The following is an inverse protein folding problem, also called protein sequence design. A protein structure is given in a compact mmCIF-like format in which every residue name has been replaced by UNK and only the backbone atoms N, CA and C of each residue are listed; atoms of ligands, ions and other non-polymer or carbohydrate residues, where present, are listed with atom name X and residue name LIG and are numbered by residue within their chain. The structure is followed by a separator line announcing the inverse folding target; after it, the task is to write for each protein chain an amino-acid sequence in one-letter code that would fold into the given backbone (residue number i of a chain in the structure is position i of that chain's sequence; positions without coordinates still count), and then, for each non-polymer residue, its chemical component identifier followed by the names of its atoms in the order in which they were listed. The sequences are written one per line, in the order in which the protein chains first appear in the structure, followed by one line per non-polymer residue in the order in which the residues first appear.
data_IF_623631472158
#
_entry.id   IF_623631472158
#
_cell.length_a   1.000
_cell.length_b   1.000
_cell.length_c   1.000
_cell.angle_alpha   90.00
_cell.angle_beta   90.00
_cell.angle_gamma   90.00
#
_symmetry.space_group_name_H-M   'P 1'
#
loop_
_entity.id
_entity.type
_entity.pdbx_description
1 polymer ?
#
# COMPACT_ATOMS: atom_id res chain seq x y z
N UNK A 1 -61.86 16.55 -124.62
CA UNK A 1 -61.84 17.36 -123.95
C UNK A 1 -60.48 16.62 -123.22
N UNK A 2 -59.27 17.24 -123.03
CA UNK A 2 -57.58 16.70 -122.31
C UNK A 2 -58.06 15.83 -120.84
N UNK A 3 -56.96 14.95 -121.02
CA UNK A 3 -55.83 14.81 -121.02
C UNK A 3 -54.81 14.97 -119.25
N UNK A 4 -54.59 13.98 -118.99
CA UNK A 4 -52.95 13.66 -118.21
C UNK A 4 -52.54 14.81 -117.01
N UNK A 5 -51.92 13.83 -116.01
CA UNK A 5 -50.95 13.27 -115.70
C UNK A 5 -50.93 13.67 -113.67
N UNK A 6 -50.38 12.44 -113.43
CA UNK A 6 -50.07 12.23 -111.96
C UNK A 6 -49.92 11.59 -110.86
N UNK A 7 -49.16 10.88 -110.65
CA UNK A 7 -48.51 9.90 -109.28
C UNK A 7 -49.12 9.74 -108.29
N UNK A 8 -49.57 9.47 -107.31
CA UNK A 8 -48.26 8.91 -105.94
C UNK A 8 -48.91 7.66 -105.40
N UNK A 9 -47.98 6.86 -104.71
CA UNK A 9 -48.26 6.38 -103.70
C UNK A 9 -48.96 6.26 -102.58
N UNK A 10 -49.78 4.82 -102.66
CA UNK A 10 -50.55 4.88 -100.67
C UNK A 10 -51.09 3.57 -100.34
N UNK A 11 -50.15 2.87 -99.54
CA UNK A 11 -50.87 1.38 -98.91
C UNK A 11 -52.35 1.20 -98.66
N UNK A 12 -52.35 0.56 -98.39
CA UNK A 12 -53.74 -0.24 -97.71
C UNK A 12 -54.04 -1.91 -97.62
N UNK A 13 -52.89 -2.04 -96.41
CA UNK A 13 -53.21 -3.22 -96.07
C UNK A 13 -54.76 -3.84 -95.41
N UNK A 14 -54.81 -4.50 -95.63
CA UNK A 14 -56.59 -5.15 -95.31
C UNK A 14 -56.32 -6.61 -94.81
N UNK A 15 -56.63 -6.56 -93.57
CA UNK A 15 -57.08 -7.90 -93.31
C UNK A 15 -56.31 -7.93 -91.60
N UNK A 16 -57.21 -7.30 -90.49
CA UNK A 16 -57.02 -7.41 -89.27
C UNK A 16 -58.18 -7.88 -88.99
N UNK A 17 -57.58 -8.78 -87.62
CA UNK A 17 -58.39 -9.92 -86.82
C UNK A 17 -57.73 -10.87 -86.35
N UNK A 18 -57.15 -11.27 -85.42
CA UNK A 18 -56.45 -12.60 -85.11
C UNK A 18 -54.91 -12.31 -84.19
N UNK A 19 -55.33 -10.84 -83.91
CA UNK A 19 -54.19 -10.88 -82.25
C UNK A 19 -54.97 -9.94 -81.44
N UNK A 20 -55.76 -11.39 -80.46
CA UNK A 20 -56.14 -10.89 -79.14
C UNK A 20 -55.55 -11.68 -78.36
N UNK A 21 -54.28 -11.57 -77.46
CA UNK A 21 -54.11 -12.48 -76.53
C UNK A 21 -54.89 -12.58 -74.93
N UNK A 22 -54.84 -13.93 -74.35
CA UNK A 22 -56.31 -13.50 -73.40
C UNK A 22 -55.49 -12.58 -72.33
N UNK A 23 -56.69 -12.04 -72.00
CA UNK A 23 -56.31 -10.86 -70.77
C UNK A 23 -55.87 -11.39 -69.16
N UNK A 24 -55.08 -11.97 -68.88
CA UNK A 24 -55.17 -12.85 -67.68
C UNK A 24 -55.23 -11.48 -66.46
N UNK A 25 -56.65 -11.55 -66.16
CA UNK A 25 -56.73 -11.05 -64.77
C UNK A 25 -55.94 -10.83 -63.78
N UNK A 26 -54.82 -10.58 -63.88
CA UNK A 26 -53.88 -10.33 -62.10
C UNK A 26 -55.12 -10.39 -60.63
N UNK A 27 -55.30 -11.46 -60.62
CA UNK A 27 -55.73 -11.06 -58.72
C UNK A 27 -55.26 -10.38 -58.05
N UNK A 28 -55.63 -9.85 -57.38
CA UNK A 28 -55.00 -8.55 -56.48
C UNK A 28 -54.28 -9.02 -55.16
N UNK A 29 -55.04 -9.87 -54.70
CA UNK A 29 -54.50 -11.19 -54.06
C UNK A 29 -52.99 -11.37 -53.71
N UNK A 30 -52.40 -11.83 -55.41
CA UNK A 30 -51.05 -12.08 -55.60
C UNK A 30 -50.12 -11.21 -55.53
N UNK A 31 -50.66 -9.78 -56.10
CA UNK A 31 -49.73 -8.63 -55.99
C UNK A 31 -49.66 -8.41 -55.03
N UNK A 32 -50.33 -8.54 -53.57
CA UNK A 32 -50.42 -7.84 -51.95
C UNK A 32 -48.77 -8.78 -51.72
N UNK A 33 -48.93 -10.47 -52.05
CA UNK A 33 -48.51 -11.08 -51.41
C UNK A 33 -46.68 -10.97 -51.38
N UNK A 34 -46.49 -10.78 -53.13
CA UNK A 34 -45.22 -10.62 -53.96
C UNK A 34 -44.49 -8.89 -52.84
N UNK A 35 -45.34 -8.36 -53.25
CA UNK A 35 -45.09 -6.85 -52.05
C UNK A 35 -44.48 -7.08 -51.15
N UNK A 36 -45.44 -8.01 -50.19
CA UNK A 36 -44.78 -8.42 -49.10
C UNK A 36 -43.77 -9.48 -48.84
N UNK A 37 -43.41 -9.91 -49.65
CA UNK A 37 -42.29 -11.17 -49.89
C UNK A 37 -41.02 -10.00 -50.11
N UNK A 38 -41.02 -8.61 -50.90
CA UNK A 38 -40.43 -8.08 -51.38
C UNK A 38 -39.75 -6.88 -50.65
N UNK A 39 -41.09 -6.57 -49.44
CA UNK A 39 -40.60 -6.01 -48.37
C UNK A 39 -39.96 -7.03 -47.25
N UNK A 40 -40.31 -8.13 -47.13
CA UNK A 40 -39.63 -8.88 -46.44
C UNK A 40 -37.78 -9.00 -46.28
N UNK A 41 -37.82 -9.31 -47.91
CA UNK A 41 -36.54 -9.50 -48.44
C UNK A 41 -36.02 -8.68 -48.51
N UNK A 42 -36.12 -7.04 -48.58
CA UNK A 42 -35.64 -5.82 -48.59
C UNK A 42 -34.86 -5.74 -46.91
N UNK A 43 -35.84 -5.66 -45.86
CA UNK A 43 -36.10 -5.59 -44.37
C UNK A 43 -34.82 -6.59 -43.96
N UNK A 44 -34.71 -7.54 -44.48
CA UNK A 44 -33.72 -8.68 -44.12
C UNK A 44 -32.38 -8.22 -44.59
N UNK A 45 -32.63 -7.51 -46.05
CA UNK A 45 -31.19 -7.39 -46.73
C UNK A 45 -30.99 -6.10 -45.38
N UNK A 46 -31.69 -5.09 -44.80
CA UNK A 46 -30.75 -4.50 -44.49
C UNK A 46 -30.57 -4.38 -43.16
N UNK A 47 -31.25 -5.19 -42.44
CA UNK A 47 -30.82 -5.69 -40.83
C UNK A 47 -29.33 -6.52 -41.41
N UNK A 48 -28.98 -6.90 -42.16
CA UNK A 48 -27.94 -7.79 -42.19
C UNK A 48 -26.60 -6.63 -42.62
N UNK A 49 -27.53 -5.57 -43.83
CA UNK A 49 -26.11 -4.90 -43.59
C UNK A 49 -26.20 -3.60 -42.53
N UNK A 50 -27.11 -3.90 -41.45
CA UNK A 50 -26.82 -2.80 -40.16
C UNK A 50 -25.80 -3.76 -39.48
N UNK A 51 -26.25 -5.25 -39.04
CA UNK A 51 -25.09 -6.43 -38.00
C UNK A 51 -24.39 -6.34 -38.66
N UNK A 52 -23.96 -5.98 -40.13
CA UNK A 52 -22.45 -5.66 -40.82
C UNK A 52 -21.50 -4.86 -40.50
N UNK A 53 -22.45 -3.31 -40.57
CA UNK A 53 -21.75 -2.08 -40.60
C UNK A 53 -21.64 -1.69 -38.61
N UNK A 54 -22.71 -2.62 -37.57
CA UNK A 54 -22.11 -2.15 -36.56
C UNK A 54 -21.10 -3.55 -35.60
N UNK A 55 -20.41 -4.41 -36.59
CA UNK A 55 -19.52 -5.31 -36.19
C UNK A 55 -18.60 -4.29 -36.41
N UNK A 56 -18.17 -3.05 -36.40
CA UNK A 56 -16.40 -2.32 -35.42
C UNK A 56 -16.98 -2.89 -34.54
N UNK A 57 -15.91 -3.80 -34.20
CA UNK A 57 -15.07 -4.31 -32.36
C UNK A 57 -14.67 -3.02 -32.46
N UNK A 58 -14.55 -2.76 -30.97
CA UNK A 58 -13.69 -1.13 -30.68
C UNK A 58 -12.50 -2.44 -30.50
N UNK A 59 -11.61 -1.64 -30.92
CA UNK A 59 -9.99 -2.63 -30.86
C UNK A 59 -10.24 -3.00 -29.27
N UNK A 60 -9.75 -4.58 -29.17
CA UNK A 60 -9.50 -4.78 -27.98
C UNK A 60 -9.09 -4.14 -26.81
N UNK A 61 -9.64 -3.51 -25.88
CA UNK A 61 -9.12 -2.64 -24.84
C UNK A 61 -7.63 -2.75 -24.85
N UNK A 62 -6.42 -2.17 -24.93
CA UNK A 62 -5.11 -2.66 -25.06
C UNK A 62 -4.86 -2.85 -23.52
N UNK A 63 -4.22 -4.32 -23.79
CA UNK A 63 -4.10 -5.13 -22.45
C UNK A 63 -3.61 -4.34 -20.91
N UNK A 64 -4.55 -4.23 -20.65
CA UNK A 64 -4.10 -3.48 -19.17
C UNK A 64 -2.58 -4.00 -18.83
N UNK A 65 -1.75 -2.79 -18.61
CA UNK A 65 -0.62 -3.53 -18.09
C UNK A 65 -0.66 -3.66 -16.72
N UNK A 66 -0.94 -5.33 -16.67
CA UNK A 66 -0.75 -5.63 -15.28
C UNK A 66 0.42 -5.97 -14.51
N UNK A 67 1.62 -4.48 -15.17
CA UNK A 67 2.61 -4.77 -14.54
C UNK A 67 2.89 -3.45 -14.21
N UNK A 68 4.18 -3.29 -13.01
CA UNK A 68 4.09 -1.99 -12.40
C UNK A 68 3.88 -0.76 -13.46
N UNK A 69 3.37 0.10 -12.68
CA UNK A 69 2.86 1.11 -13.67
C UNK A 69 3.35 2.78 -12.56
N UNK A 70 4.01 3.39 -13.35
CA UNK A 70 4.91 4.22 -12.52
C UNK A 70 3.44 5.29 -12.16
N UNK A 71 3.77 5.91 -10.99
CA UNK A 71 2.16 7.14 -10.58
C UNK A 71 2.31 8.68 -11.59
N UNK A 72 0.83 8.26 -11.90
CA UNK A 72 0.73 9.23 -12.80
C UNK A 72 0.49 10.68 -11.91
N UNK A 73 0.49 12.15 -12.29
CA UNK A 73 0.37 13.32 -11.48
C UNK A 73 -0.90 13.10 -10.70
N UNK A 74 -2.12 12.27 -10.77
CA UNK A 74 -3.40 12.52 -9.82
C UNK A 74 -2.98 11.01 -8.94
N UNK A 75 -2.25 9.89 -8.94
CA UNK A 75 -2.07 9.19 -8.37
C UNK A 75 -0.86 9.49 -7.28
N UNK A 76 -0.32 10.25 -7.79
CA UNK A 76 1.02 10.85 -7.24
C UNK A 76 -0.08 12.03 -5.99
N UNK A 77 -0.91 12.89 -6.08
CA UNK A 77 -1.49 13.79 -5.27
C UNK A 77 -2.28 12.85 -4.44
N UNK A 78 -3.30 11.73 -4.82
CA UNK A 78 -3.98 11.26 -4.31
C UNK A 78 -3.38 10.73 -3.27
N UNK A 79 -2.09 10.04 -3.56
CA UNK A 79 -0.92 9.15 -2.40
C UNK A 79 -0.26 10.37 -1.72
N UNK A 80 0.22 11.36 -1.85
CA UNK A 80 0.54 12.57 -0.94
C UNK A 80 -0.74 13.02 -0.24
N UNK A 81 -1.75 13.02 -0.41
CA UNK A 81 -2.83 13.24 0.32
C UNK A 81 -3.49 12.24 0.87
N UNK A 82 -3.29 11.19 0.92
CA UNK A 82 -3.68 10.32 1.79
C UNK A 82 -2.88 9.47 2.59
N UNK A 83 -1.25 10.31 2.74
CA UNK A 83 -0.21 10.09 3.11
C UNK A 83 0.27 11.34 4.62
N UNK A 84 -0.82 12.79 4.31
CA UNK A 84 -0.99 13.47 4.80
C UNK A 84 -1.92 13.35 5.58
N UNK A 85 -3.04 12.57 5.24
CA UNK A 85 -4.60 12.14 6.25
C UNK A 85 -3.46 11.28 7.35
N UNK A 86 -2.68 10.56 7.65
CA UNK A 86 -2.17 10.06 8.03
C UNK A 86 -1.73 10.49 9.54
N UNK A 87 -0.88 11.48 8.99
CA UNK A 87 0.22 12.79 10.06
C UNK A 87 -0.81 12.64 11.10
N UNK A 88 -1.53 12.90 11.15
CA UNK A 88 -2.44 13.70 12.71
C UNK A 88 -2.98 12.50 13.12
N UNK A 89 -3.37 12.51 14.23
CA UNK A 89 -4.09 11.53 15.41
C UNK A 89 -3.38 10.25 15.54
N UNK A 90 -4.15 9.69 16.49
CA UNK A 90 -3.55 8.22 17.15
C UNK A 90 -3.83 6.66 15.96
N UNK A 91 -2.37 6.10 15.80
CA UNK A 91 -2.37 5.09 15.62
C UNK A 91 -2.30 4.02 16.11
N UNK A 92 -2.54 2.52 15.83
CA UNK A 92 -2.72 1.70 16.51
C UNK A 92 -1.83 0.71 15.63
N UNK A 93 -1.03 -0.05 15.79
CA UNK A 93 -0.04 -1.07 15.21
C UNK A 93 0.26 -2.19 15.05
N UNK A 94 0.26 -2.73 14.58
CA UNK A 94 0.51 -4.68 14.93
C UNK A 94 0.80 -5.04 14.12
N UNK A 95 2.20 -5.53 14.52
CA UNK A 95 3.00 -6.84 13.30
C UNK A 95 4.05 -7.25 13.69
N UNK A 96 5.71 -7.29 13.38
CA UNK A 96 6.87 -7.77 12.96
C UNK A 96 7.77 -6.30 13.32
N UNK A 97 8.90 -6.39 13.52
CA UNK A 97 10.28 -6.21 13.59
C UNK A 97 11.12 -6.84 13.26
N UNK A 98 11.98 -6.51 12.07
CA UNK A 98 13.53 -7.04 12.00
C UNK A 98 13.99 -6.47 12.49
N UNK A 99 14.97 -6.93 13.44
CA UNK A 99 16.66 -6.33 13.99
C UNK A 99 17.21 -7.24 13.71
N UNK A 100 18.86 -6.86 13.34
CA UNK A 100 20.17 -8.23 14.08
C UNK A 100 19.45 -9.37 13.76
N UNK A 101 19.16 -9.65 12.18
CA UNK A 101 19.02 -10.89 11.62
C UNK A 101 17.54 -11.82 12.30
N UNK A 102 16.80 -11.42 13.11
CA UNK A 102 15.48 -12.17 14.10
C UNK A 102 14.28 -10.82 13.93
N UNK A 103 13.45 -12.05 13.98
CA UNK A 103 11.90 -10.71 13.94
C UNK A 103 11.28 -10.96 15.29
N UNK A 104 10.81 -9.62 15.83
CA UNK A 104 10.22 -9.54 17.15
C UNK A 104 8.42 -9.10 16.79
N UNK A 105 7.87 -9.61 17.71
CA UNK A 105 6.34 -9.36 17.18
C UNK A 105 6.11 -7.50 18.49
N UNK A 106 5.37 -6.70 17.44
CA UNK A 106 5.02 -5.47 18.11
C UNK A 106 3.82 -5.24 17.83
N UNK A 107 2.93 -4.82 19.00
CA UNK A 107 1.40 -4.06 19.23
C UNK A 107 1.74 -3.07 19.94
N UNK A 108 1.26 -1.82 19.18
CA UNK A 108 1.13 -0.27 19.91
C UNK A 108 0.14 0.47 19.57
N UNK A 109 -0.28 1.44 20.55
CA UNK A 109 -0.88 2.11 20.35
C UNK A 109 -0.45 3.62 20.90
N UNK A 110 -0.43 4.49 19.84
CA UNK A 110 0.26 5.94 20.43
C UNK A 110 -0.55 6.94 19.69
N UNK A 111 0.14 7.64 20.07
CA UNK A 111 -0.43 9.53 19.62
C UNK A 111 0.93 9.81 18.54
N UNK A 112 0.53 10.47 17.47
CA UNK A 112 1.12 10.67 16.30
C UNK A 112 2.47 11.45 16.43
N UNK A 113 2.42 12.74 17.62
CA UNK A 113 3.78 13.35 18.21
C UNK A 113 4.45 12.61 19.05
N UNK A 114 4.19 11.34 19.49
CA UNK A 114 4.76 10.21 20.13
C UNK A 114 4.91 11.02 22.13
N UNK A 115 3.66 11.92 22.03
CA UNK A 115 3.79 12.15 23.66
C UNK A 115 3.29 11.40 24.59
N UNK A 116 2.40 10.38 23.90
CA UNK A 116 1.95 9.26 24.87
C UNK A 116 1.70 7.63 23.91
N UNK A 117 2.17 6.60 24.62
CA UNK A 117 1.52 5.29 24.14
C UNK A 117 1.70 4.67 24.84
N UNK A 118 1.18 3.31 24.32
CA UNK A 118 1.55 2.12 25.04
C UNK A 118 1.55 0.58 24.39
N UNK A 119 1.86 -0.20 24.60
CA UNK A 119 2.13 -1.38 24.12
C UNK A 119 3.08 -2.77 24.38
N UNK A 120 3.13 -4.07 23.81
CA UNK A 120 4.29 -4.84 23.71
C UNK A 120 5.13 -5.27 22.74
N UNK A 121 6.19 -5.69 22.98
CA UNK A 121 6.95 -6.19 22.46
C UNK A 121 7.13 -7.97 22.64
N UNK A 122 7.29 -8.68 21.76
CA UNK A 122 7.11 -10.21 21.48
C UNK A 122 8.48 -10.68 21.35
N UNK A 123 9.62 -11.41 22.03
CA UNK A 123 10.68 -11.71 21.66
C UNK A 123 10.91 -13.44 22.46
N UNK A 124 11.36 -14.33 21.41
CA UNK A 124 11.03 -15.83 21.74
C UNK A 124 9.75 -16.20 22.19
N UNK A 125 9.10 -15.72 22.40
CA UNK A 125 7.71 -16.05 22.54
C UNK A 125 7.00 -15.13 23.92
N UNK A 126 7.63 -14.76 24.25
CA UNK A 126 8.12 -13.83 26.21
C UNK A 126 7.99 -12.66 25.59
N UNK A 127 6.60 -11.95 26.33
CA UNK A 127 6.30 -10.54 26.08
C UNK A 127 6.66 -9.89 27.21
N UNK A 128 7.32 -8.30 26.86
CA UNK A 128 7.64 -7.20 27.55
C UNK A 128 6.37 -5.96 27.23
N UNK A 129 6.24 -5.56 28.43
CA UNK A 129 5.37 -4.22 28.18
C UNK A 129 6.19 -2.91 27.37
N UNK A 130 5.75 -2.08 26.50
CA UNK A 130 6.31 -1.00 26.42
C UNK A 130 5.23 0.35 26.40
N UNK A 131 6.07 1.45 27.06
CA UNK A 131 5.26 3.03 27.31
C UNK A 131 6.27 3.99 26.37
N UNK A 132 5.40 4.57 25.55
CA UNK A 132 6.04 5.92 25.25
C UNK A 132 5.34 7.02 25.91
N UNK A 133 6.53 8.43 26.70
CA UNK A 133 6.18 9.03 27.32
C UNK A 133 7.03 9.83 26.83
N UNK A 134 6.80 11.21 26.23
CA UNK A 134 7.53 12.54 25.41
C UNK A 134 8.47 11.98 24.79
N UNK A 135 7.82 11.20 23.84
CA UNK A 135 9.39 10.41 22.40
C UNK A 135 10.23 9.83 23.67
N UNK A 136 10.40 9.36 24.62
CA UNK A 136 10.81 8.19 25.42
C UNK A 136 10.68 7.09 25.43
N UNK A 137 11.12 5.92 25.28
CA UNK A 137 10.74 4.53 24.98
C UNK A 137 11.18 3.74 26.43
N UNK A 138 10.36 3.48 26.76
CA UNK A 138 10.16 2.71 28.24
C UNK A 138 9.49 1.62 27.66
N UNK A 139 10.81 0.40 28.01
CA UNK A 139 10.87 -1.24 27.99
C UNK A 139 10.42 -2.27 29.56
N UNK A 140 9.85 -2.80 29.91
CA UNK A 140 9.76 -3.91 31.03
C UNK A 140 9.46 -4.93 30.49
N UNK A 141 10.22 -6.04 31.51
CA UNK A 141 10.17 -7.45 30.95
C UNK A 141 10.75 -7.77 32.27
N UNK A 142 10.55 -9.27 31.50
CA UNK A 142 11.45 -10.46 32.74
C UNK A 142 13.15 -10.72 31.99
N UNK A 143 13.98 -11.57 32.72
CA UNK A 143 15.50 -12.39 32.67
C UNK A 143 15.06 -13.16 30.85
N UNK A 144 13.91 -14.18 30.85
CA UNK A 144 14.33 -14.65 29.86
C UNK A 144 13.88 -13.66 28.65
N UNK A 145 12.81 -12.71 28.85
CA UNK A 145 12.39 -11.30 28.16
C UNK A 145 13.86 -11.17 27.30
N UNK A 146 14.35 -10.19 28.15
CA UNK A 146 15.66 -9.38 27.96
C UNK A 146 16.80 -10.04 27.67
N UNK A 147 16.86 -11.48 27.77
CA UNK A 147 17.68 -12.81 26.71
C UNK A 147 17.56 -12.72 25.71
N UNK A 148 16.15 -12.75 25.29
CA UNK A 148 15.70 -13.37 24.39
C UNK A 148 16.02 -11.96 23.24
N UNK A 149 16.08 -11.04 23.43
CA UNK A 149 15.81 -9.44 23.25
C UNK A 149 17.55 -9.69 22.85
N UNK A 150 18.64 -10.23 23.09
CA UNK A 150 20.34 -10.18 22.87
C UNK A 150 20.70 -9.39 24.11
N UNK A 151 19.65 -8.99 25.39
CA UNK A 151 20.61 -7.92 26.44
C UNK A 151 21.07 -8.57 27.19
N UNK A 152 21.87 -8.60 28.18
CA UNK A 152 22.65 -9.06 29.30
C UNK A 152 22.08 -8.37 30.14
N UNK A 153 22.74 -9.03 31.77
CA UNK A 153 22.95 -8.36 32.80
C UNK A 153 21.36 -8.45 33.58
N UNK A 154 20.79 -7.96 34.75
CA UNK A 154 19.81 -8.59 35.42
C UNK A 154 18.84 -7.63 35.38
N UNK A 155 17.51 -7.38 35.05
CA UNK A 155 16.51 -6.79 35.24
C UNK A 155 16.78 -5.64 36.43
N UNK A 156 15.35 -4.41 36.18
CA UNK A 156 16.03 -3.17 37.26
C UNK A 156 14.78 -3.99 38.29
N UNK A 157 15.00 -3.88 39.31
CA UNK A 157 14.18 -3.59 40.48
C UNK A 157 12.61 -3.30 40.56
N UNK A 158 11.59 -3.65 40.37
CA UNK A 158 10.04 -3.11 40.28
C UNK A 158 9.97 -1.45 40.28
N UNK A 159 9.73 -1.23 39.67
CA UNK A 159 9.01 -1.12 38.55
C UNK A 159 9.36 -1.63 37.66
N UNK A 160 10.57 -2.11 37.26
CA UNK A 160 11.35 -2.78 36.64
C UNK A 160 11.74 -1.89 34.80
N UNK A 161 11.31 -0.59 34.51
CA UNK A 161 11.41 -0.23 33.18
C UNK A 161 12.64 0.39 33.23
N UNK A 162 13.21 -0.01 31.69
CA UNK A 162 14.43 0.61 31.40
C UNK A 162 13.92 1.54 30.10
N UNK A 163 15.15 2.29 29.82
CA UNK A 163 15.22 3.41 28.98
C UNK A 163 15.87 3.03 27.76
N UNK A 164 14.75 3.15 26.29
CA UNK A 164 15.49 2.64 25.44
C UNK A 164 16.18 3.66 24.42
N UNK A 165 17.79 3.12 24.36
CA UNK A 165 18.53 4.52 22.98
C UNK A 165 17.90 4.08 21.65
N UNK A 166 17.61 5.23 20.95
CA UNK A 166 16.95 5.52 19.58
C UNK A 166 17.95 4.80 18.56
N UNK A 167 18.82 3.61 18.98
CA UNK A 167 19.27 2.93 17.95
C UNK A 167 19.15 0.92 18.81
N UNK A 168 18.93 1.30 19.82
CA UNK A 168 17.82 0.08 19.96
C UNK A 168 17.46 -1.19 19.07
N UNK A 169 17.61 -2.07 18.68
CA UNK A 169 16.82 -2.82 17.42
C UNK A 169 17.10 -1.76 16.15
N UNK A 170 17.66 -1.18 16.18
CA UNK A 170 18.01 0.01 15.10
C UNK A 170 17.00 1.24 15.10
N UNK A 171 16.60 1.08 16.44
CA UNK A 171 15.50 2.29 16.20
C UNK A 171 13.91 2.31 15.92
N UNK A 172 13.81 0.50 15.70
CA UNK A 172 12.39 -0.05 15.02
C UNK A 172 11.52 -0.21 16.10
N UNK A 173 11.59 -0.24 17.27
CA UNK A 173 10.62 -0.40 18.70
C UNK A 173 9.54 0.52 18.16
N UNK A 174 9.90 2.09 18.33
CA UNK A 174 8.57 2.49 18.04
C UNK A 174 9.47 3.45 17.11
N UNK A 175 8.20 3.71 15.83
CA UNK A 175 8.59 4.81 14.64
C UNK A 175 7.32 5.80 14.53
N UNK A 176 7.94 7.33 14.40
CA UNK A 176 6.83 8.27 14.36
C UNK A 176 5.88 7.84 13.06
N UNK A 177 4.57 8.31 13.12
CA UNK A 177 4.14 8.63 11.89
C UNK A 177 4.64 9.25 11.06
N UNK A 178 5.49 10.95 11.45
CA UNK A 178 6.10 11.48 10.85
C UNK A 178 7.40 10.34 10.27
N UNK A 179 8.21 10.05 10.95
CA UNK A 179 9.22 9.04 10.20
C UNK A 179 8.68 8.01 9.13
N UNK A 180 7.76 7.23 9.18
CA UNK A 180 7.18 6.15 8.71
C UNK A 180 6.41 6.53 7.30
N UNK A 181 5.60 7.91 6.97
CA UNK A 181 5.50 8.65 6.49
C UNK A 181 6.62 9.41 5.49
N UNK A 182 7.44 9.39 5.73
CA UNK A 182 8.39 10.35 4.99
C UNK A 182 9.12 9.05 4.21
N UNK A 183 9.43 7.97 4.86
CA UNK A 183 9.47 6.78 4.11
C UNK A 183 8.98 6.42 2.93
N UNK A 184 7.37 6.68 3.11
CA UNK A 184 6.52 6.33 2.21
C UNK A 184 6.15 7.72 1.04
N UNK A 185 7.02 8.71 1.45
CA UNK A 185 7.06 10.19 0.33
C UNK A 185 6.94 9.31 -0.85
N UNK A 186 6.09 9.71 -1.71
CA UNK A 186 6.38 9.20 -3.50
C UNK A 186 8.35 9.84 -3.88
N UNK A 187 8.76 8.37 -4.93
CA UNK A 187 10.19 9.22 -5.80
C UNK A 187 9.63 9.48 -7.14
N UNK A 188 10.35 9.34 -7.70
CA UNK A 188 10.34 9.26 -8.85
C UNK A 188 10.00 8.01 -9.56
N UNK A 189 10.55 6.66 -8.99
CA UNK A 189 10.18 5.31 -8.91
C UNK A 189 8.94 5.20 -8.70
N UNK A 190 8.40 5.90 -7.71
CA UNK A 190 6.88 5.42 -6.87
C UNK A 190 5.74 5.13 -8.13
N UNK A 191 5.56 3.95 -7.57
CA UNK A 191 4.22 2.99 -8.06
C UNK A 191 3.07 2.42 -7.42
N UNK A 192 2.16 1.92 -8.37
CA UNK A 192 0.74 1.17 -7.81
C UNK A 192 0.78 -0.35 -8.47
N UNK A 193 0.57 -1.32 -7.44
CA UNK A 193 0.37 -2.89 -8.54
C UNK A 193 -0.76 -3.36 -7.07
N UNK A 194 -1.74 -2.83 -8.28
CA UNK A 194 -3.05 -3.53 -7.39
C UNK A 194 -3.13 -2.36 -6.20
N UNK A 195 -3.56 -2.90 -5.19
CA UNK A 195 -3.67 -2.33 -3.27
C UNK A 195 -2.34 -1.88 -3.15
N UNK A 196 -1.28 -2.21 -3.81
CA UNK A 196 0.30 -1.86 -2.81
C UNK A 196 0.99 -0.56 -3.67
N UNK A 197 1.17 -0.18 -2.80
CA UNK A 197 1.86 1.45 -3.39
C UNK A 197 3.40 0.82 -2.56
N UNK A 198 4.50 1.31 -3.69
CA UNK A 198 5.43 1.20 -3.64
C UNK A 198 5.97 2.77 -3.63
N UNK A 199 7.12 3.43 -2.45
CA UNK A 199 7.03 4.64 -2.60
C UNK A 199 8.46 4.61 -3.83
N UNK A 200 8.86 3.66 -4.03
CA UNK A 200 9.96 3.72 -5.40
C UNK A 200 11.21 3.43 -4.54
N UNK A 201 11.58 3.21 -2.70
CA UNK A 201 12.70 2.87 -2.00
C UNK A 201 12.49 1.44 -1.91
N UNK A 202 13.50 0.54 -1.60
CA UNK A 202 13.64 -0.56 -1.92
C UNK A 202 12.86 -1.36 -0.25
N UNK A 203 12.83 -0.23 0.87
CA UNK A 203 12.33 -0.85 2.06
C UNK A 203 11.11 -0.27 2.41
N UNK A 204 10.43 0.78 1.93
CA UNK A 204 8.85 1.68 1.91
C UNK A 204 7.98 1.25 0.85
N UNK A 205 6.91 0.25 1.50
CA UNK A 205 5.74 -0.04 0.62
C UNK A 205 4.34 -0.25 1.66
N UNK A 206 2.84 0.45 1.36
CA UNK A 206 1.78 0.48 1.59
C UNK A 206 0.66 -0.47 0.94
N UNK A 207 0.01 -1.11 1.18
CA UNK A 207 -1.34 -1.59 1.02
C UNK A 207 -2.15 -0.50 1.38
N UNK A 208 -2.62 0.45 0.47
CA UNK A 208 -3.88 1.11 -0.13
C UNK A 208 -4.97 0.77 -0.41
N UNK A 209 -6.16 0.89 0.75
CA UNK A 209 -7.98 0.68 0.12
C UNK A 209 -8.81 2.02 0.72
N UNK A 210 -10.18 1.45 0.28
CA UNK A 210 -10.89 2.61 0.63
C UNK A 210 -11.04 3.08 1.90
N UNK A 211 -10.52 2.19 3.00
CA UNK A 211 -10.42 2.99 4.10
C UNK A 211 -9.28 3.49 4.81
N UNK A 212 -7.94 3.48 3.59
CA UNK A 212 -6.72 4.41 3.64
C UNK A 212 -5.62 3.35 3.63
N UNK A 213 -4.67 3.67 4.38
CA UNK A 213 -3.40 3.15 4.88
C UNK A 213 -3.34 2.07 5.59
N UNK A 214 -3.27 0.54 5.41
CA UNK A 214 -4.02 -0.56 6.49
C UNK A 214 -2.71 -1.14 6.79
N UNK A 215 -2.05 -1.33 5.95
CA UNK A 215 -0.67 -2.19 6.55
C UNK A 215 0.85 -1.37 5.66
N UNK A 216 1.72 -1.35 6.39
CA UNK A 216 3.02 -0.84 5.99
C UNK A 216 4.20 -1.69 5.95
N UNK A 217 5.05 -1.53 5.09
CA UNK A 217 6.37 -2.02 5.11
C UNK A 217 7.59 -1.33 4.96
N UNK A 218 8.13 -0.76 6.52
CA UNK A 218 9.03 0.70 6.15
C UNK A 218 9.86 0.03 7.35
N UNK A 219 11.34 0.39 6.82
CA UNK A 219 12.70 -0.02 7.77
C UNK A 219 12.89 -1.45 8.36
N UNK A 220 11.95 -2.48 7.84
CA UNK A 220 11.95 -4.45 8.15
C UNK A 220 10.89 -4.01 9.29
N UNK A 221 10.26 -2.78 9.32
CA UNK A 221 8.82 -3.32 10.11
C UNK A 221 7.64 -3.18 9.71
N UNK A 222 7.00 -4.60 9.32
CA UNK A 222 6.38 -4.98 8.75
C UNK A 222 4.56 -5.15 9.44
N UNK A 223 3.58 -4.55 9.31
CA UNK A 223 2.70 -4.04 10.72
C UNK A 223 1.26 -3.50 9.59
N UNK A 224 0.09 -4.33 10.21
CA UNK A 224 -1.04 -3.46 10.20
C UNK A 224 -0.96 -1.93 11.16
N UNK A 225 -1.67 -1.66 10.13
CA UNK A 225 -2.01 -0.06 10.71
C UNK A 225 -3.42 0.51 10.38
N UNK A 226 -3.83 0.99 11.99
CA UNK A 226 -5.08 1.89 12.00
C UNK A 226 -5.38 2.66 12.46
N UNK A 227 -5.89 3.74 12.15
CA UNK A 227 -6.47 5.32 12.98
C UNK A 227 -7.56 4.66 13.69
N UNK A 228 -7.08 5.14 15.11
CA UNK A 228 -7.82 4.86 16.49
C UNK A 228 -8.37 6.18 17.28
N UNK A 229 -8.71 6.41 18.53
CA UNK A 229 -9.28 6.81 19.09
C UNK A 229 -8.20 7.86 20.31
N UNK A 230 -8.15 9.22 20.45
CA UNK A 230 -7.30 9.30 22.09
C UNK A 230 -7.21 8.91 23.46
N UNK A 231 -8.46 8.58 23.40
CA UNK A 231 -9.28 7.70 24.40
C UNK A 231 -8.47 6.21 24.64
N UNK A 232 -8.35 5.35 22.99
CA UNK A 232 -7.75 4.08 23.23
C UNK A 232 -6.41 3.93 23.42
N UNK A 233 -5.62 5.35 23.69
CA UNK A 233 -4.34 5.43 23.84
C UNK A 233 -4.02 6.07 25.27
N UNK A 234 -4.69 6.77 25.25
CA UNK A 234 -4.46 7.69 27.07
C UNK A 234 -4.53 6.76 28.10
N UNK A 235 -5.71 6.19 27.86
CA UNK A 235 -6.05 5.27 28.92
C UNK A 235 -5.25 4.10 29.49
N UNK A 236 -4.76 2.99 28.27
CA UNK A 236 -4.16 1.90 28.41
C UNK A 236 -2.66 2.63 28.85
N UNK A 237 -2.48 3.73 28.48
CA UNK A 237 -0.98 3.89 28.11
C UNK A 237 -1.01 4.65 30.13
N UNK A 238 -1.51 5.33 30.58
CA UNK A 238 -1.95 5.88 31.58
C UNK A 238 -1.93 4.54 32.89
N UNK A 239 -2.63 3.18 32.83
CA UNK A 239 -2.28 2.51 32.99
C UNK A 239 -0.92 1.34 33.40
N UNK A 240 -0.62 1.32 32.13
CA UNK A 240 0.52 0.75 31.88
C UNK A 240 1.95 1.42 32.60
N UNK A 241 1.62 3.03 32.62
CA UNK A 241 2.84 3.87 32.81
C UNK A 241 2.70 4.40 34.49
N UNK A 242 1.63 3.93 35.27
CA UNK A 242 1.66 3.95 36.53
C UNK A 242 2.83 3.57 37.54
N UNK A 243 3.58 4.64 37.81
CA UNK A 243 4.72 4.74 38.80
C UNK A 243 6.09 4.80 37.52
N UNK A 244 6.10 4.53 36.60
CA UNK A 244 6.83 4.03 36.24
C UNK A 244 8.80 4.52 36.25
N UNK A 245 8.41 5.60 37.06
CA UNK A 245 9.88 6.77 37.06
C UNK A 245 10.68 7.00 36.03
N UNK A 246 11.88 7.22 36.45
CA UNK A 246 12.66 7.64 34.89
C UNK A 246 13.61 6.61 34.51
N UNK A 247 12.83 5.53 34.50
CA UNK A 247 13.34 3.97 33.91
C UNK A 247 15.28 4.56 34.10
N UNK A 248 15.55 2.91 34.30
CA UNK A 248 17.09 2.64 34.27
C UNK A 248 17.77 2.61 32.93
N UNK A 249 18.28 3.55 32.09
CA UNK A 249 18.61 3.25 30.81
C UNK A 249 19.93 1.92 30.55
N UNK A 250 18.88 1.81 29.37
CA UNK A 250 20.19 0.68 28.83
C UNK A 250 21.77 0.67 28.61
N UNK A 251 22.49 0.06 28.39
CA UNK A 251 23.75 0.61 28.29
C UNK A 251 24.47 -0.48 27.21
N UNK A 252 25.79 -0.38 26.70
CA UNK A 252 26.85 -1.54 26.31
C UNK A 252 27.94 -2.00 26.45
N UNK A 253 28.04 -2.75 26.68
CA UNK A 253 29.31 -3.30 26.86
C UNK A 253 30.70 -3.02 26.02
N UNK A 254 31.75 -3.31 26.87
CA UNK A 254 32.88 -2.22 25.53
C UNK A 254 32.83 -3.59 24.51
N UNK A 255 32.93 -4.70 24.17
CA UNK A 255 32.30 -5.31 22.89
C UNK A 255 30.65 -4.41 22.07
N UNK A 256 30.34 -3.96 22.82
CA UNK A 256 29.17 -3.54 21.85
C UNK A 256 27.71 -4.26 21.98
N UNK A 257 27.85 -5.19 22.95
CA UNK A 257 26.51 -5.64 23.74
C UNK A 257 25.14 -5.40 24.52
N UNK A 258 24.29 -5.30 24.34
CA UNK A 258 22.74 -4.28 25.03
C UNK A 258 23.84 -5.26 26.71
N UNK A 259 23.26 -4.35 27.64
CA UNK A 259 23.36 -4.46 29.18
C UNK A 259 22.68 -3.62 29.45
N UNK A 260 21.93 -4.20 30.85
CA UNK A 260 20.55 -4.02 31.60
C UNK A 260 22.12 -3.34 32.72
N UNK A 261 22.05 -2.10 33.06
CA UNK A 261 23.16 -1.89 34.16
C UNK A 261 24.39 -1.80 33.41
N UNK A 262 25.50 -1.17 33.61
CA UNK A 262 27.32 -0.95 33.78
C UNK A 262 28.05 -2.04 33.86
N UNK A 263 28.49 -3.00 33.37
CA UNK A 263 29.21 -3.56 33.92
C UNK A 263 29.84 -2.62 34.95
N UNK A 264 30.12 -2.47 35.85
CA UNK A 264 31.07 -1.55 36.75
C UNK A 264 32.64 -2.24 36.70
N UNK A 265 33.46 -1.30 36.22
CA UNK A 265 34.43 -1.59 35.68
C UNK A 265 35.35 -2.13 37.71
N UNK A 266 36.26 -3.27 36.66
CA UNK A 266 36.75 -4.22 38.33
C UNK A 266 37.59 -2.79 39.20
N UNK A 267 36.72 -2.25 40.46
CA UNK A 267 38.14 -1.15 40.96
C UNK A 267 39.24 -2.16 41.43
N UNK A 268 40.05 -1.98 40.49
CA UNK A 268 41.54 -2.25 40.71
C UNK A 268 41.73 -2.18 41.89
N UNK A 269 42.18 -2.64 43.16
CA UNK A 269 43.06 -2.64 44.00
C UNK A 269 44.10 -1.32 44.02
N UNK A 270 43.73 -0.28 45.25
CA UNK A 270 44.73 0.67 45.14
C UNK A 270 46.38 0.03 45.25
N UNK A 271 46.97 0.53 44.04
CA UNK A 271 48.35 0.05 43.98
C UNK A 271 48.84 -0.06 45.04
N UNK A 272 49.81 -1.07 45.18
CA UNK A 272 51.09 -0.87 46.35
C UNK A 272 51.82 0.36 46.61
N UNK A 273 51.19 0.60 47.36
CA UNK A 273 52.23 1.75 47.86
C UNK A 273 53.60 1.74 48.21
N UNK A 274 54.28 1.95 46.87
CA UNK A 274 56.17 1.88 47.32
C UNK A 274 56.68 2.91 48.59
N UNK A 275 56.40 2.66 49.50
CA UNK A 275 57.11 2.91 50.84
C UNK A 275 58.58 3.30 50.18
N UNK A 276 59.04 4.91 49.59
CA UNK A 276 60.15 5.56 49.10
C UNK A 276 61.33 4.92 50.40
N UNK A 277 61.98 4.52 49.88
CA UNK A 277 63.49 3.84 50.54
C UNK A 277 64.01 5.33 51.30
N UNK A 278 63.93 5.49 52.36
CA UNK A 278 64.63 6.57 53.22
C UNK A 278 66.28 6.96 52.74
N UNK A 279 66.22 8.38 52.32
CA UNK A 279 67.50 8.73 51.59
C UNK A 279 68.95 8.53 52.17
N UNK A 280 69.57 7.91 51.34
CA UNK A 280 70.72 7.93 52.29
C UNK A 280 71.54 8.85 53.12
N UNK A 281 72.28 8.40 54.46
CA UNK A 281 73.14 9.72 55.15
C UNK A 281 73.95 10.38 54.03
N UNK A 282 74.26 11.45 54.66
CA UNK A 282 75.47 12.35 53.64
C UNK A 282 77.27 11.79 54.18
N UNK A 283 77.97 11.21 53.23
CA UNK A 283 79.37 11.02 53.59
C UNK A 283 79.72 12.20 53.44
N UNK A 284 80.54 12.18 54.54
CA UNK A 284 81.65 13.76 54.90
C UNK A 284 83.18 13.41 54.39
#
# INVERSE_FOLDING_TARGET
MMQARGNSSGLLSTDGDSWRAPRQRIRPLHVTAVVLAVLMLAAGAWAIIWIANDSKTPPPPPPVATGPKSLTTLETAGITALLNSQRSGPHALNGTVAANGRSFGIQLAYMADGSTGSGTLTAGGLRGDILVDQGVIYLRGDQPFWAALGVSGPPPAPPGWTVLPPDFLGGKVFVTPGTWLAALAPTNTARLDGATYFSGRADASARVTDAGITYIHVFGINADIRAITPAEVTGPAALVGAEHGPGVPLGRTPSGEWTLAPAVPPVLPPAPTTAAAPPAPPTS
#
